data_IF_912713289580
#
_entry.id   IF_912713289580
#
_cell.length_a   1.000
_cell.length_b   1.000
_cell.length_c   1.000
_cell.angle_alpha   90.00
_cell.angle_beta   90.00
_cell.angle_gamma   90.00
#
_symmetry.space_group_name_H-M   'P 1'
#
loop_
_entity.id
_entity.type
_entity.pdbx_description
1 polymer ?
#
# COMPACT_ATOMS: atom_id res chain seq x y z
N UNK A 1 1.64 15.74 -7.54
CA UNK A 1 0.69 16.05 -6.27
C UNK A 1 -0.51 14.60 -6.58
N UNK A 2 -0.62 14.20 -5.40
CA UNK A 2 -2.02 13.00 -5.43
C UNK A 2 -3.16 13.78 -5.11
N UNK A 3 -4.17 12.83 -6.09
CA UNK A 3 -5.22 13.16 -6.27
C UNK A 3 -6.68 12.08 -5.50
N UNK A 4 -7.05 12.79 -5.00
CA UNK A 4 -8.04 12.07 -3.98
C UNK A 4 -9.63 12.31 -4.45
N UNK A 5 -10.46 11.18 -4.77
CA UNK A 5 -11.53 11.23 -5.27
C UNK A 5 -12.25 11.05 -4.00
N UNK A 6 -12.89 12.24 -3.26
CA UNK A 6 -13.95 11.66 -1.97
C UNK A 6 -15.72 11.55 -2.45
N UNK A 7 -16.27 10.56 -2.21
CA UNK A 7 -17.47 10.17 -2.73
C UNK A 7 -18.13 9.43 -1.67
N UNK A 8 -19.29 10.39 -1.23
CA UNK A 8 -20.21 10.29 -0.15
C UNK A 8 -21.38 11.48 -0.57
N UNK A 9 -22.40 10.30 0.31
CA UNK A 9 -24.27 11.19 -0.34
C UNK A 9 -24.41 12.26 0.33
N UNK A 10 -23.75 12.55 1.72
CA UNK A 10 -23.82 13.69 2.85
C UNK A 10 -22.82 14.98 2.14
N UNK A 11 -23.65 15.66 1.91
CA UNK A 11 -22.71 17.10 1.61
C UNK A 11 -21.46 17.75 2.62
N UNK A 12 -22.10 17.77 3.96
CA UNK A 12 -21.02 18.13 4.76
C UNK A 12 -19.78 17.50 5.14
N UNK A 13 -20.09 15.92 4.94
CA UNK A 13 -18.97 15.15 5.23
C UNK A 13 -17.79 15.51 4.16
N UNK A 14 -18.71 15.36 2.77
CA UNK A 14 -17.48 15.88 1.22
C UNK A 14 -17.00 17.35 2.07
N UNK A 15 -17.87 17.92 2.45
CA UNK A 15 -16.63 19.69 2.92
C UNK A 15 -15.20 18.94 3.53
N UNK A 16 -16.09 18.37 4.87
CA UNK A 16 -15.13 18.12 5.88
C UNK A 16 -14.00 17.38 5.16
N UNK A 17 -14.27 16.31 4.56
CA UNK A 17 -13.15 15.49 3.81
C UNK A 17 -12.02 16.24 3.22
N UNK A 18 -12.44 17.31 2.07
CA UNK A 18 -12.00 17.81 1.56
C UNK A 18 -11.24 19.12 2.13
N UNK A 19 -12.09 19.81 3.08
CA UNK A 19 -10.98 20.42 4.03
C UNK A 19 -9.77 20.13 4.39
N UNK A 20 -10.03 18.74 4.99
CA UNK A 20 -8.59 17.88 5.71
C UNK A 20 -7.60 17.22 4.86
N UNK A 21 -7.54 17.22 3.53
CA UNK A 21 -7.17 16.47 2.57
C UNK A 21 -6.28 17.42 1.96
N UNK A 22 -7.41 18.79 1.57
CA UNK A 22 -6.68 19.69 0.96
C UNK A 22 -5.92 20.64 1.62
N UNK A 23 -5.78 20.71 3.07
CA UNK A 23 -4.84 20.99 4.35
C UNK A 23 -3.44 20.36 4.04
N UNK A 24 -3.60 18.97 4.05
CA UNK A 24 -2.55 18.31 3.94
C UNK A 24 -1.98 18.27 2.44
N UNK A 25 -2.33 18.61 1.68
CA UNK A 25 -1.29 18.74 0.57
C UNK A 25 -2.24 18.07 -0.73
N UNK A 26 -3.33 17.29 -0.50
CA UNK A 26 -3.61 16.64 -1.56
C UNK A 26 -4.27 17.17 -2.51
N UNK A 27 -4.48 17.46 -3.96
CA UNK A 27 -5.61 17.43 -4.28
C UNK A 27 -6.89 16.87 -4.52
N UNK A 28 -8.41 17.34 -4.35
CA UNK A 28 -9.57 17.01 -4.16
C UNK A 28 -10.21 17.01 -4.94
N UNK A 29 -11.26 15.73 -5.53
CA UNK A 29 -12.67 15.79 -6.38
C UNK A 29 -13.34 15.21 -5.53
N UNK A 30 -14.58 15.57 -5.73
CA UNK A 30 -15.81 14.91 -5.19
C UNK A 30 -17.12 14.39 -5.80
N UNK A 31 -17.72 13.78 -5.51
CA UNK A 31 -18.77 12.88 -5.83
C UNK A 31 -19.71 12.28 -5.21
N UNK A 32 -21.22 12.89 -5.27
CA UNK A 32 -21.73 12.58 -4.68
C UNK A 32 -22.78 11.13 -4.61
N UNK A 33 -22.33 10.63 -5.37
CA UNK A 33 -22.36 8.90 -5.10
C UNK A 33 -21.45 8.10 -6.55
N UNK A 34 -21.99 6.72 -6.37
CA UNK A 34 -21.14 5.68 -7.13
C UNK A 34 -21.20 6.30 -8.57
N UNK A 35 -22.18 6.95 -9.39
CA UNK A 35 -22.26 6.73 -10.79
C UNK A 35 -21.69 8.34 -11.53
N UNK A 36 -21.51 9.09 -10.25
CA UNK A 36 -20.85 10.57 -10.45
C UNK A 36 -19.35 10.22 -10.25
N UNK A 37 -19.12 9.44 -9.47
CA UNK A 37 -17.85 9.17 -9.50
C UNK A 37 -17.24 8.28 -10.52
N UNK A 38 -17.62 7.62 -11.01
CA UNK A 38 -17.63 6.70 -11.99
C UNK A 38 -17.17 7.77 -13.10
N UNK A 39 -18.00 8.89 -13.72
CA UNK A 39 -17.99 9.45 -14.36
C UNK A 39 -16.85 10.77 -14.69
N UNK A 40 -16.48 11.29 -13.11
CA UNK A 40 -15.17 11.61 -12.95
C UNK A 40 -14.24 11.11 -13.21
N UNK A 41 -13.71 9.42 -12.75
CA UNK A 41 -12.72 8.63 -13.06
C UNK A 41 -12.10 8.40 -14.50
N UNK A 42 -13.64 8.46 -15.55
CA UNK A 42 -13.39 8.30 -17.18
C UNK A 42 -12.81 9.80 -17.61
N UNK A 43 -12.68 11.02 -16.75
CA UNK A 43 -12.44 12.03 -17.16
C UNK A 43 -10.86 12.36 -16.63
N UNK A 44 -10.69 12.12 -15.46
CA UNK A 44 -9.61 12.74 -14.08
C UNK A 44 -9.20 11.25 -14.04
N UNK A 45 -7.88 11.74 -14.17
CA UNK A 45 -6.90 10.29 -13.11
C UNK A 45 -6.94 11.05 -11.37
N UNK A 46 -7.32 9.38 -11.00
CA UNK A 46 -7.40 9.53 -9.04
C UNK A 46 -6.14 8.29 -8.53
N UNK A 47 -5.98 9.38 -7.68
CA UNK A 47 -4.53 7.89 -6.68
C UNK A 47 -5.00 7.02 -5.89
N UNK A 48 -6.41 7.96 -5.28
CA UNK A 48 -6.82 7.12 -4.50
C UNK A 48 -8.18 7.71 -4.32
N UNK A 49 -9.35 6.60 -3.79
CA UNK A 49 -10.55 6.85 -3.57
C UNK A 49 -10.76 7.06 -2.29
N UNK A 50 -11.80 7.66 -1.23
CA UNK A 50 -12.30 7.56 -0.20
C UNK A 50 -13.81 7.72 -0.20
N UNK A 51 -14.25 6.89 0.05
CA UNK A 51 -15.56 6.07 0.10
C UNK A 51 -16.28 5.84 0.93
N UNK A 52 -17.56 6.35 1.12
CA UNK A 52 -18.75 6.12 2.57
C UNK A 52 -19.65 4.83 1.38
N UNK A 53 -19.95 3.84 2.25
CA UNK A 53 -20.61 2.30 2.30
C UNK A 53 -22.43 3.05 1.89
N UNK A 54 -22.89 3.64 2.51
CA UNK A 54 -24.24 4.41 2.71
C UNK A 54 -24.25 5.35 1.65
N UNK A 55 -24.22 4.58 0.27
CA UNK A 55 -24.63 5.76 -0.61
C UNK A 55 -26.04 5.37 -1.72
N UNK A 56 -26.78 6.17 -1.90
CA UNK A 56 -28.04 5.85 -2.55
C UNK A 56 -28.02 5.09 -4.11
N UNK A 57 -28.87 4.02 -4.75
CA UNK A 57 -28.86 3.83 -5.95
C UNK A 57 -27.72 2.90 -5.92
N UNK A 58 -26.07 3.31 -5.47
CA UNK A 58 -24.99 2.40 -5.78
C UNK A 58 -24.44 2.94 -4.77
N UNK A 59 -24.06 1.26 -4.34
CA UNK A 59 -23.33 1.30 -2.65
C UNK A 59 -21.70 1.32 -2.96
N UNK A 60 -21.15 1.75 -1.39
CA UNK A 60 -19.78 1.75 -1.42
C UNK A 60 -19.27 0.46 -1.77
N UNK A 61 -19.83 -0.99 -1.69
CA UNK A 61 -19.16 -2.10 -1.92
C UNK A 61 -19.59 -2.30 -3.60
N UNK A 62 -20.47 -1.73 -3.82
CA UNK A 62 -21.07 -2.14 -6.12
C UNK A 62 -20.04 -1.56 -6.61
N UNK A 63 -19.82 0.11 -5.93
CA UNK A 63 -18.69 0.56 -6.45
C UNK A 63 -17.23 0.02 -6.10
N UNK A 64 -17.16 -0.21 -5.41
CA UNK A 64 -15.16 -1.35 -5.20
C UNK A 64 -15.49 -2.32 -6.00
N UNK A 65 -16.66 -3.20 -5.97
CA UNK A 65 -16.45 -4.24 -7.05
C UNK A 65 -15.81 -3.73 -9.00
N UNK A 66 -16.64 -2.87 -8.98
CA UNK A 66 -16.56 -2.22 -10.37
C UNK A 66 -15.37 -1.68 -10.56
N UNK A 67 -14.85 -0.64 -9.67
CA UNK A 67 -13.35 -0.01 -9.28
C UNK A 67 -12.18 -1.12 -9.84
N UNK A 68 -12.37 -2.44 -8.79
CA UNK A 68 -11.50 -3.58 -8.64
C UNK A 68 -11.57 -4.30 -10.22
N UNK A 69 -12.73 -4.12 -10.74
CA UNK A 69 -12.79 -4.97 -12.06
C UNK A 69 -12.52 -4.40 -13.30
N UNK A 70 -11.93 -2.94 -13.49
CA UNK A 70 -11.44 -1.70 -14.05
C UNK A 70 -9.91 -1.71 -13.69
N UNK A 71 -9.57 -1.45 -12.54
CA UNK A 71 -8.35 -1.30 -12.20
C UNK A 71 -7.98 -1.64 -10.30
N UNK A 72 -7.52 -3.11 -10.65
CA UNK A 72 -7.13 -3.76 -9.72
C UNK A 72 -6.30 -3.11 -7.99
N UNK A 73 -5.55 -2.10 -8.64
CA UNK A 73 -4.39 -1.48 -7.76
C UNK A 73 -4.83 0.17 -7.28
N UNK A 74 -5.77 0.23 -7.87
CA UNK A 74 -6.69 1.95 -7.41
C UNK A 74 -6.86 1.62 -5.85
N UNK A 75 -6.38 2.25 -4.75
CA UNK A 75 -6.41 2.12 -3.13
C UNK A 75 -7.74 2.83 -3.28
N UNK A 76 -8.42 1.90 -2.25
CA UNK A 76 -9.81 2.21 -1.85
C UNK A 76 -10.07 2.53 -0.32
N UNK A 77 -9.97 3.59 0.38
CA UNK A 77 -10.37 3.46 1.71
C UNK A 77 -11.92 3.65 2.24
N UNK A 78 -12.53 2.71 2.65
CA UNK A 78 -14.36 2.76 3.12
C UNK A 78 -14.23 3.42 4.35
N UNK A 79 -14.78 4.30 4.25
CA UNK A 79 -15.53 5.35 5.65
C UNK A 79 -17.01 4.92 5.73
N UNK A 80 -17.25 4.07 6.99
CA UNK A 80 -19.00 4.38 7.45
C UNK A 80 -19.33 4.41 8.60
N UNK A 81 -20.83 4.68 8.79
CA UNK A 81 -21.38 4.14 9.79
C UNK A 81 -21.52 3.04 10.46
N UNK A 82 -21.40 1.80 9.48
CA UNK A 82 -21.63 0.46 9.54
C UNK A 82 -19.86 -0.16 10.81
N UNK A 83 -20.49 -0.35 12.44
CA UNK A 83 -19.23 -0.44 12.86
C UNK A 83 -19.48 -1.90 13.05
N UNK A 84 -19.94 -3.33 13.01
CA UNK A 84 -19.78 -4.15 12.82
C UNK A 84 -18.88 -4.97 12.46
N UNK A 85 -17.99 -6.08 13.13
CA UNK A 85 -17.22 -7.02 12.21
C UNK A 85 -17.98 -7.56 10.88
N UNK A 86 -19.13 -8.16 10.57
CA UNK A 86 -19.31 -8.38 9.24
C UNK A 86 -19.53 -7.67 8.33
N UNK A 87 -19.80 -5.88 8.48
CA UNK A 87 -19.49 -5.00 7.71
C UNK A 87 -18.38 -4.79 7.30
N UNK A 88 -17.26 -4.95 8.00
CA UNK A 88 -15.58 -4.58 7.93
C UNK A 88 -15.28 -6.08 6.64
N UNK A 89 -15.54 -6.94 7.61
CA UNK A 89 -15.70 -8.01 6.24
C UNK A 89 -16.02 -8.13 5.30
N UNK A 90 -17.30 -7.64 4.67
CA UNK A 90 -18.00 -7.38 3.76
C UNK A 90 -17.05 -6.33 2.61
N UNK A 91 -16.76 -5.30 3.34
CA UNK A 91 -15.65 -4.28 2.75
C UNK A 91 -14.41 -4.92 2.03
N UNK A 92 -13.61 -5.95 3.12
CA UNK A 92 -12.35 -6.60 2.72
C UNK A 92 -12.81 -7.43 1.29
N UNK A 93 -13.81 -8.25 1.22
CA UNK A 93 -14.58 -9.21 0.44
C UNK A 93 -14.44 -8.52 -0.49
N UNK A 94 -15.42 -7.12 -0.50
CA UNK A 94 -15.56 -6.10 -1.96
C UNK A 94 -14.04 -5.95 -2.71
N UNK A 95 -13.23 -6.00 -1.91
CA UNK A 95 -12.07 -5.52 -2.07
C UNK A 95 -11.22 -4.00 -1.78
N UNK A 96 -11.70 -3.46 -0.32
CA UNK A 96 -11.45 -2.26 -0.02
C UNK A 96 -10.12 -2.68 0.57
N UNK A 97 -8.73 -1.59 0.31
CA UNK A 97 -7.71 -1.99 0.85
C UNK A 97 -7.23 -1.67 1.96
N UNK A 98 -8.52 -0.59 2.46
CA UNK A 98 -8.70 -0.17 4.29
C UNK A 98 -10.24 0.18 4.24
N UNK A 99 -10.38 0.01 5.61
CA UNK A 99 -11.86 0.97 6.30
C UNK A 99 -11.70 1.61 8.00
N UNK A 100 -12.49 2.54 7.47
CA UNK A 100 -12.49 3.70 8.91
C UNK A 100 -14.32 3.61 8.94
N UNK A 101 -14.49 3.37 10.77
CA UNK A 101 -15.77 3.90 10.95
C UNK A 101 -16.03 5.56 11.35
N UNK A 102 -17.34 6.17 11.34
CA UNK A 102 -17.23 7.11 11.56
C UNK A 102 -17.61 6.94 13.10
N UNK A 103 -17.40 7.87 13.58
CA UNK A 103 -17.01 9.42 13.33
C UNK A 103 -15.44 9.38 12.91
N UNK A 104 -14.80 10.15 11.88
CA UNK A 104 -13.76 9.89 11.19
C UNK A 104 -13.03 10.74 12.60
N UNK A 105 -11.76 10.14 12.58
CA UNK A 105 -10.24 11.15 13.00
C UNK A 105 -9.63 11.47 12.01
N UNK A 106 -9.20 12.64 11.93
CA UNK A 106 -8.35 13.01 10.97
C UNK A 106 -7.17 13.11 10.77
N UNK A 107 -6.77 12.60 11.77
CA UNK A 107 -5.28 12.32 11.82
C UNK A 107 -4.95 10.66 11.58
N UNK A 108 -5.99 9.82 12.10
CA UNK A 108 -6.08 8.63 11.85
C UNK A 108 -6.24 8.05 10.25
N UNK A 109 -7.38 8.91 9.87
CA UNK A 109 -7.05 9.05 8.04
C UNK A 109 -6.36 9.49 7.60
N UNK A 110 -5.95 10.57 7.48
CA UNK A 110 -4.80 11.06 6.83
C UNK A 110 -3.43 9.91 6.80
N UNK A 111 -2.71 9.29 8.29
CA UNK A 111 -1.75 8.52 8.31
C UNK A 111 -2.44 7.10 7.67
N UNK A 112 -3.33 6.50 7.48
CA UNK A 112 -4.12 5.49 6.15
C UNK A 112 -4.19 5.65 5.14
N UNK A 113 -4.37 7.20 4.52
CA UNK A 113 -4.04 7.45 3.19
C UNK A 113 -2.62 7.61 2.67
N UNK A 114 -1.97 7.98 3.11
CA UNK A 114 -0.39 8.11 3.38
C UNK A 114 0.41 6.98 3.10
N UNK A 115 -0.52 5.44 3.98
CA UNK A 115 0.24 4.54 4.05
C UNK A 115 -0.56 3.90 2.32
N UNK A 116 -1.48 3.81 2.50
CA UNK A 116 -2.53 3.42 0.85
C UNK A 116 -1.72 4.07 -0.24
N UNK A 117 -1.52 5.51 -0.27
CA UNK A 117 -1.09 6.33 -1.51
C UNK A 117 0.71 5.24 -1.79
N UNK A 118 1.18 5.24 -0.65
CA UNK A 118 3.12 4.62 -0.89
C UNK A 118 2.90 3.03 -1.27
N UNK A 119 1.96 2.68 -0.82
CA UNK A 119 2.07 0.94 -1.23
C UNK A 119 1.42 0.96 -2.78
N UNK A 120 0.49 1.61 -3.17
CA UNK A 120 -0.10 1.65 -4.83
C UNK A 120 1.09 3.00 -5.29
N UNK A 121 2.08 3.41 -4.84
CA UNK A 121 3.21 4.19 -5.92
C UNK A 121 3.96 2.86 -6.24
N UNK A 122 4.21 2.02 -4.75
CA UNK A 122 5.71 1.09 -5.21
C UNK A 122 4.91 -0.40 -5.83
N UNK A 123 3.59 -0.31 -5.87
CA UNK A 123 2.73 -1.33 -7.03
C UNK A 123 2.92 -1.03 -8.89
N UNK A 124 2.60 0.40 -8.36
CA UNK A 124 2.53 0.65 -9.99
C UNK A 124 3.80 1.15 -11.03
N UNK A 125 4.71 1.76 -10.12
CA UNK A 125 6.28 1.98 -10.31
C UNK A 125 6.96 0.94 -10.27
N UNK A 126 6.73 -0.27 -9.67
CA UNK A 126 7.59 -1.52 -9.36
C UNK A 126 8.73 -0.77 -8.49
N UNK A 127 9.14 0.41 -8.20
CA UNK A 127 10.27 0.49 -7.21
C UNK A 127 10.42 1.17 -6.28
N UNK A 128 11.34 0.98 -5.56
CA UNK A 128 11.40 1.87 -3.97
C UNK A 128 12.31 2.44 -3.80
N UNK A 129 12.21 4.07 -3.60
CA UNK A 129 12.98 4.62 -3.56
C UNK A 129 13.75 4.86 -1.67
N UNK A 130 15.09 5.18 -1.44
CA UNK A 130 15.14 4.99 -0.40
C UNK A 130 16.47 6.31 -0.03
N UNK A 131 16.46 7.05 0.03
CA UNK A 131 17.77 8.33 -0.36
C UNK A 131 17.99 8.41 -1.39
N UNK A 132 19.29 7.76 -1.80
CA UNK A 132 20.19 7.31 -3.16
C UNK A 132 19.63 5.82 -3.94
N UNK A 133 19.25 5.46 -2.94
CA UNK A 133 18.98 3.85 -3.40
C UNK A 133 17.81 3.73 -3.71
N UNK A 134 17.80 2.97 -5.35
CA UNK A 134 16.32 2.86 -6.02
C UNK A 134 16.75 1.35 -6.29
N UNK A 135 15.65 0.51 -5.80
CA UNK A 135 15.39 -0.69 -5.89
C UNK A 135 14.46 -1.06 -7.35
N UNK A 136 14.79 -1.66 -8.64
CA UNK A 136 13.81 -1.76 -10.14
C UNK A 136 13.47 -3.35 -10.06
N UNK A 137 11.99 -3.49 -9.76
CA UNK A 137 11.49 -4.83 -9.26
C UNK A 137 11.65 -5.22 -10.84
N UNK A 138 11.74 -4.47 -12.35
CA UNK A 138 11.39 -4.92 -13.40
C UNK A 138 12.54 -5.43 -14.39
N UNK A 139 13.64 -4.57 -13.67
CA UNK A 139 14.95 -4.63 -14.33
C UNK A 139 15.78 -5.89 -12.81
N UNK A 140 15.31 -6.31 -11.68
CA UNK A 140 15.92 -6.63 -10.58
C UNK A 140 17.24 -6.37 -10.21
N UNK A 141 17.19 -4.86 -10.18
CA UNK A 141 18.23 -4.33 -10.03
C UNK A 141 18.05 -3.10 -8.90
N UNK A 142 19.47 -2.90 -7.93
CA UNK A 142 19.17 -2.02 -7.02
C UNK A 142 20.69 -1.04 -7.64
N UNK A 143 20.28 0.15 -7.31
CA UNK A 143 21.25 1.24 -7.66
C UNK A 143 21.32 2.38 -6.48
N UNK A 144 22.30 2.99 -6.46
CA UNK A 144 22.77 4.05 -5.53
C UNK A 144 23.69 4.93 -6.11
N UNK A 145 23.25 6.36 -7.06
CA UNK A 145 23.71 6.92 -7.73
C UNK A 145 23.85 5.97 -8.74
N UNK A 146 25.29 6.68 -9.59
CA UNK A 146 26.01 5.31 -10.78
C UNK A 146 26.30 4.06 -10.24
N UNK A 147 26.00 3.57 -9.09
CA UNK A 147 26.68 2.02 -8.79
C UNK A 147 25.01 1.22 -9.27
N UNK A 148 25.54 0.66 -9.99
CA UNK A 148 24.02 -0.57 -10.55
C UNK A 148 24.72 -1.96 -9.87
N UNK A 149 24.06 -2.41 -9.09
CA UNK A 149 24.14 -3.95 -8.54
C UNK A 149 22.71 -4.76 -9.19
N UNK A 150 23.01 -6.20 -10.15
CA UNK A 150 22.13 -6.69 -10.29
C UNK A 150 21.86 -7.50 -9.01
N UNK A 151 20.99 -8.59 -8.46
CA UNK A 151 20.80 -9.48 -7.52
C UNK A 151 19.87 -10.93 -8.22
N UNK A 152 20.78 -11.74 -7.93
CA UNK A 152 19.26 -13.02 -7.72
C UNK A 152 18.20 -12.83 -7.72
N UNK A 153 17.61 -13.87 -8.56
CA UNK A 153 15.82 -13.23 -8.32
C UNK A 153 15.40 -13.00 -6.80
N UNK A 154 16.00 -14.38 -6.48
CA UNK A 154 15.00 -14.52 -4.89
C UNK A 154 15.91 -13.60 -4.22
N UNK A 155 16.74 -13.50 -3.54
CA UNK A 155 17.90 -12.11 -3.37
C UNK A 155 17.28 -10.63 -3.28
N UNK A 156 16.18 -10.76 -5.05
CA UNK A 156 16.25 -9.26 -4.92
C UNK A 156 15.14 -9.14 -4.23
N UNK A 157 14.23 -10.39 -4.79
CA UNK A 157 12.99 -10.41 -3.65
C UNK A 157 12.55 -9.97 -2.81
N UNK A 158 13.36 -11.22 -1.64
CA UNK A 158 13.77 -11.07 -0.07
C UNK A 158 13.90 -9.51 0.28
N UNK A 159 14.77 -8.62 -0.79
CA UNK A 159 15.09 -7.31 -0.08
C UNK A 159 13.95 -6.29 -0.33
N UNK A 160 13.34 -6.50 -1.50
CA UNK A 160 12.51 -5.75 -2.34
C UNK A 160 10.96 -5.90 -1.02
N UNK A 161 10.77 -7.33 -0.78
CA UNK A 161 9.74 -7.34 0.35
C UNK A 161 9.67 -6.69 1.57
N UNK A 162 10.95 -6.87 1.92
CA UNK A 162 11.23 -6.08 3.62
C UNK A 162 11.45 -4.79 3.35
N UNK A 163 12.00 -3.96 2.24
CA UNK A 163 11.48 -2.78 2.17
C UNK A 163 10.31 -2.01 1.88
N UNK A 164 9.47 -2.82 0.79
CA UNK A 164 8.20 -2.39 1.13
C UNK A 164 7.08 -2.46 2.24
N UNK A 165 7.68 -3.09 3.34
CA UNK A 165 7.15 -2.84 4.48
C UNK A 165 8.39 -2.33 5.49
N UNK A 166 8.99 -1.34 5.67
CA UNK A 166 9.81 -0.68 6.39
C UNK A 166 9.43 -0.93 8.17
N UNK A 167 10.22 -1.05 8.94
CA UNK A 167 10.15 -1.48 9.93
C UNK A 167 8.70 -2.54 10.41
N UNK A 168 8.01 -3.10 9.94
CA UNK A 168 7.37 -4.62 10.22
C UNK A 168 8.31 -5.58 9.77
N UNK A 169 7.63 -6.56 10.97
CA UNK A 169 8.34 -7.71 11.22
C UNK A 169 7.73 -8.52 10.34
N UNK A 170 8.64 -9.25 9.53
CA UNK A 170 8.01 -10.82 8.56
C UNK A 170 8.63 -11.97 9.10
N UNK A 171 7.56 -13.18 9.36
CA UNK A 171 8.53 -13.88 9.68
C UNK A 171 9.18 -14.76 8.86
N UNK A 172 9.98 -15.76 9.37
CA UNK A 172 10.74 -16.95 8.11
C UNK A 172 9.54 -17.23 7.33
N UNK A 173 8.75 -18.04 8.11
CA UNK A 173 7.42 -18.65 7.26
C UNK A 173 7.23 -17.82 5.96
N UNK A 174 6.71 -16.86 6.67
CA UNK A 174 6.00 -15.68 5.63
C UNK A 174 6.69 -15.33 4.56
N UNK A 175 8.19 -14.84 4.77
CA UNK A 175 9.00 -14.52 3.56
C UNK A 175 9.32 -15.84 2.96
N UNK A 176 9.13 -17.29 3.37
CA UNK A 176 9.98 -18.50 2.64
C UNK A 176 8.26 -18.58 1.43
N UNK A 177 7.17 -18.51 1.76
CA UNK A 177 6.02 -19.20 1.34
C UNK A 177 5.94 -18.11 0.16
N UNK A 178 5.97 -16.95 0.67
CA UNK A 178 5.87 -15.52 -0.73
C UNK A 178 6.89 -15.93 -1.78
N UNK A 179 8.15 -16.09 -1.65
CA UNK A 179 9.27 -15.82 -2.20
C UNK A 179 9.53 -17.20 -3.24
N UNK A 180 9.50 -18.29 -1.93
CA UNK A 180 9.77 -19.81 -2.93
C UNK A 180 8.77 -20.88 -2.60
N UNK A 181 7.54 -20.04 -2.41
CA UNK A 181 6.26 -20.90 -2.61
C UNK A 181 5.71 -21.94 -1.39
N UNK A 182 4.35 -21.82 -1.08
CA UNK A 182 4.33 -22.73 0.23
C UNK A 182 4.34 -24.06 0.04
N UNK A 183 4.43 -24.68 -1.40
CA UNK A 183 4.67 -26.16 -1.86
C UNK A 183 6.66 -26.09 -1.88
N UNK A 184 7.09 -25.63 -1.30
CA UNK A 184 8.47 -25.20 -1.40
C UNK A 184 9.25 -26.60 -0.94
N UNK A 185 10.11 -27.25 -1.15
CA UNK A 185 10.95 -28.42 -0.57
C UNK A 185 12.15 -28.14 0.34
N UNK A 186 12.21 -27.00 0.26
CA UNK A 186 13.14 -25.89 0.52
C UNK A 186 13.05 -25.43 2.28
N UNK A 187 14.03 -25.59 2.80
CA UNK A 187 13.79 -24.92 4.25
C UNK A 187 13.98 -23.80 4.56
N UNK A 188 13.25 -23.48 5.61
CA UNK A 188 13.46 -22.14 6.07
C UNK A 188 14.91 -21.49 6.68
N UNK A 189 15.82 -22.03 6.49
CA UNK A 189 17.19 -21.34 6.59
C UNK A 189 17.33 -21.17 5.40
N UNK A 190 17.52 -21.53 4.70
CA UNK A 190 17.54 -20.82 3.51
C UNK A 190 17.54 -19.37 3.16
N UNK A 191 16.14 -18.48 3.60
CA UNK A 191 15.96 -17.18 4.19
C UNK A 191 17.09 -16.86 5.04
N UNK A 192 17.80 -17.23 5.79
CA UNK A 192 18.88 -16.54 6.77
C UNK A 192 19.91 -16.67 5.63
N UNK A 193 20.49 -18.01 4.82
CA UNK A 193 21.53 -17.66 4.27
C UNK A 193 21.52 -16.73 3.21
N UNK A 194 20.35 -16.11 2.53
CA UNK A 194 20.20 -15.51 1.77
C UNK A 194 20.44 -13.53 2.63
N UNK A 195 19.46 -13.19 3.37
CA UNK A 195 19.77 -12.43 4.78
C UNK A 195 21.37 -11.85 4.85
N UNK A 196 21.77 -13.40 5.25
CA UNK A 196 23.57 -13.14 5.22
C UNK A 196 23.93 -12.29 3.88
N UNK A 197 23.31 -12.90 3.07
CA UNK A 197 24.39 -12.31 1.72
C UNK A 197 24.13 -11.03 1.21
N UNK A 198 22.53 -10.84 1.81
CA UNK A 198 22.17 -9.47 1.26
C UNK A 198 23.01 -8.39 2.18
N UNK A 199 23.27 -8.55 3.69
CA UNK A 199 23.85 -7.86 4.81
C UNK A 199 25.57 -7.74 4.05
N UNK A 200 25.99 -8.26 3.49
CA UNK A 200 27.49 -8.30 3.16
C UNK A 200 27.05 -7.77 2.28
N UNK A 201 26.48 -8.13 1.25
CA UNK A 201 26.52 -7.15 -0.28
C UNK A 201 26.40 -5.44 0.26
N UNK A 202 25.31 -5.05 1.43
CA UNK A 202 25.13 -3.76 1.55
C UNK A 202 25.59 -3.36 2.69
N UNK A 203 26.54 -3.83 3.48
CA UNK A 203 27.33 -3.54 4.29
C UNK A 203 27.92 -2.19 4.32
N UNK A 204 28.16 -1.30 3.21
CA UNK A 204 28.63 0.05 3.11
C UNK A 204 26.98 0.66 2.79
N UNK A 205 26.14 -0.11 2.39
CA UNK A 205 25.31 1.63 2.08
C UNK A 205 24.21 1.75 3.64
N UNK A 206 24.49 2.77 3.75
CA UNK A 206 23.74 3.59 5.13
C UNK A 206 21.89 3.61 5.07
N UNK A 207 21.64 3.99 3.93
CA UNK A 207 20.13 4.29 3.71
C UNK A 207 19.21 3.12 4.15
N UNK A 208 19.50 2.19 4.47
CA UNK A 208 18.44 0.77 4.92
C UNK A 208 19.47 -0.11 6.09
N UNK A 209 19.26 -0.77 6.64
CA UNK A 209 19.39 -2.30 7.35
C UNK A 209 18.43 -2.89 7.63
N UNK A 210 18.95 -4.21 7.54
CA UNK A 210 18.16 -5.40 7.23
C UNK A 210 18.24 -5.69 9.09
N UNK A 211 17.51 -5.92 9.64
CA UNK A 211 17.38 -6.30 11.45
C UNK A 211 16.59 -7.51 11.51
N UNK A 212 17.32 -8.39 12.65
CA UNK A 212 16.78 -9.74 13.24
C UNK A 212 16.17 -9.63 14.24
N UNK A 213 14.69 -10.13 14.08
CA UNK A 213 14.18 -10.04 15.37
C UNK A 213 14.18 -11.40 16.15
N UNK A 214 14.84 -11.69 17.27
CA UNK A 214 15.53 -12.72 17.66
C UNK A 214 13.64 -13.97 18.27
N UNK A 215 13.79 -15.09 17.85
CA UNK A 215 12.07 -15.69 17.46
C UNK A 215 11.28 -15.60 16.37
N UNK A 216 11.22 -14.28 15.73
CA UNK A 216 10.50 -13.25 15.07
C UNK A 216 10.66 -14.21 13.36
N UNK A 217 11.81 -13.14 13.02
CA UNK A 217 12.14 -13.17 11.68
C UNK A 217 12.98 -12.18 11.14
N UNK A 218 12.69 -11.14 10.29
CA UNK A 218 13.19 -9.68 10.14
C UNK A 218 12.55 -8.89 9.41
N UNK A 219 13.18 -7.92 9.79
CA UNK A 219 12.63 -6.45 9.15
C UNK A 219 13.43 -5.16 8.70
N UNK A 220 13.55 -4.86 7.97
CA UNK A 220 13.76 -3.70 7.21
C UNK A 220 13.63 -2.47 7.83
N UNK A 221 14.35 -1.54 8.34
CA UNK A 221 14.45 -0.28 8.60
C UNK A 221 15.60 0.95 7.76
N UNK A 222 14.54 1.73 7.51
CA UNK A 222 15.18 3.17 6.85
C UNK A 222 15.63 3.92 7.73
N UNK A 223 16.92 4.03 7.58
CA UNK A 223 18.02 5.01 7.59
C UNK A 223 18.44 6.56 7.56
N UNK A 224 17.17 7.01 6.66
CA UNK A 224 16.91 8.19 5.54
C UNK A 224 16.08 8.58 5.83
#
# INVERSE_FOLDING_TARGET
MFRILVTDDDKNTRLFLRAVLEGAGYTVSEASGGEEALALMDKTHVDLVVLDVMMPKMDGYELTKILRESNNNLPILMVSAKQLPADKHKGFMAGTDDYITKPIDDEEMLLRIKALLRRAKIANERKIEIGEVVLDYDSLTVTRGDEVIELPQKEFMLLYMLLSYPGKILTRIQLMDEIWGADSDTGWETVTVHIGRLRKRFEEWNEFEIESVRGLGYKAVKRV
#
